data_IF_244772637148
#
_entry.id   IF_244772637148
#
_cell.length_a   1.000
_cell.length_b   1.000
_cell.length_c   1.000
_cell.angle_alpha   90.00
_cell.angle_beta   90.00
_cell.angle_gamma   90.00
#
_symmetry.space_group_name_H-M   'P 1'
#
loop_
_entity.id
_entity.type
_entity.pdbx_description
1 polymer ?
#
# COMPACT_ATOMS: atom_id res chain seq x y z
N UNK A 1 -0.41 -15.10 23.97
CA UNK A 1 -1.48 -14.56 23.32
C UNK A 1 -2.71 -15.47 22.63
N UNK A 2 -3.76 -15.96 23.35
CA UNK A 2 -4.11 -16.75 22.69
C UNK A 2 -5.70 -16.56 22.86
N UNK A 3 -6.13 -15.33 23.17
CA UNK A 3 -7.48 -14.89 23.26
C UNK A 3 -7.84 -14.47 21.96
N UNK A 4 -7.49 -14.31 21.25
CA UNK A 4 -7.86 -13.12 20.06
C UNK A 4 -7.70 -14.22 18.95
N UNK A 5 -7.11 -15.55 18.66
CA UNK A 5 -7.17 -16.38 17.36
C UNK A 5 -8.34 -16.39 16.56
N UNK A 6 -9.76 -16.74 17.37
CA UNK A 6 -10.76 -17.72 16.92
C UNK A 6 -11.29 -15.98 16.07
N UNK A 7 -10.72 -14.75 16.10
CA UNK A 7 -11.56 -13.53 15.38
C UNK A 7 -10.53 -12.71 14.35
N UNK A 8 -8.99 -13.49 14.26
CA UNK A 8 -8.01 -12.70 14.20
C UNK A 8 -7.91 -13.14 12.34
N UNK A 9 -8.35 -12.51 11.45
CA UNK A 9 -7.54 -12.42 10.00
C UNK A 9 -6.49 -11.81 9.74
N UNK A 10 -5.66 -12.71 8.88
CA UNK A 10 -4.48 -12.27 8.72
C UNK A 10 -4.48 -11.98 6.86
N UNK A 11 -3.63 -11.16 6.48
CA UNK A 11 -3.03 -10.96 5.03
C UNK A 11 -1.59 -10.98 4.96
N UNK A 12 -1.01 -11.68 4.21
CA UNK A 12 0.31 -11.57 3.76
C UNK A 12 0.15 -12.00 2.10
N UNK A 13 1.32 -11.48 1.66
CA UNK A 13 1.63 -11.57 -0.01
C UNK A 13 3.00 -11.35 0.10
N UNK A 14 4.10 -13.01 -0.62
CA UNK A 14 5.56 -12.90 -0.43
C UNK A 14 6.20 -11.57 -1.44
N UNK A 15 7.34 -11.49 -0.70
CA UNK A 15 7.83 -10.44 -1.39
C UNK A 15 7.64 -9.26 -0.63
N UNK A 16 6.11 -8.79 -0.21
CA UNK A 16 5.77 -7.78 -0.13
C UNK A 16 6.02 -7.14 1.99
N UNK A 17 6.17 -6.12 2.07
CA UNK A 17 6.43 -5.56 3.60
C UNK A 17 5.66 -4.63 3.95
N UNK A 18 6.24 -4.07 4.80
CA UNK A 18 5.58 -2.67 5.34
C UNK A 18 4.71 -2.53 4.84
N UNK A 19 3.19 -2.97 5.68
CA UNK A 19 2.29 -2.71 5.47
C UNK A 19 1.68 -1.60 6.92
N UNK A 20 1.74 -0.26 6.30
CA UNK A 20 1.82 0.87 7.48
C UNK A 20 0.68 1.64 7.05
N UNK A 21 0.00 2.10 6.22
CA UNK A 21 -1.15 3.10 5.37
C UNK A 21 -2.49 1.70 5.49
N UNK A 22 -3.50 2.11 6.14
CA UNK A 22 -5.00 1.41 5.95
C UNK A 22 -6.03 2.74 5.99
N UNK A 23 -6.50 2.52 5.20
CA UNK A 23 -8.02 2.99 5.41
C UNK A 23 -9.21 2.63 5.10
N UNK A 24 -10.40 2.94 5.69
CA UNK A 24 -11.77 1.98 5.55
C UNK A 24 -12.77 2.64 4.21
N UNK A 25 -13.06 1.85 3.33
CA UNK A 25 -14.12 1.78 2.63
C UNK A 25 -15.33 1.38 2.90
N UNK A 26 -16.15 1.92 4.19
CA UNK A 26 -16.84 1.52 4.66
C UNK A 26 -18.61 0.58 3.60
N UNK A 27 -18.21 1.84 2.67
CA UNK A 27 -19.41 2.08 1.69
C UNK A 27 -19.44 0.42 0.89
N UNK A 28 -18.33 -0.09 0.67
CA UNK A 28 -17.98 -0.89 -0.17
C UNK A 28 -17.51 -2.52 0.86
N UNK A 29 -17.51 -2.20 1.90
CA UNK A 29 -17.01 -3.23 2.91
C UNK A 29 -15.97 -3.59 2.77
N UNK A 30 -14.82 -2.77 2.84
CA UNK A 30 -13.15 -2.53 2.04
C UNK A 30 -12.11 -2.01 3.28
N UNK A 31 -11.50 -2.44 3.06
CA UNK A 31 -10.27 -2.33 3.77
C UNK A 31 -9.04 -2.15 2.41
N UNK A 32 -8.64 -0.40 2.28
CA UNK A 32 -7.50 -0.30 1.56
C UNK A 32 -5.98 -0.24 2.17
N UNK A 33 -5.49 -1.08 2.07
CA UNK A 33 -4.16 -1.18 2.44
C UNK A 33 -2.85 -0.69 1.64
N UNK A 34 -2.10 0.25 1.76
CA UNK A 34 -0.96 0.83 2.09
C UNK A 34 0.33 0.00 2.24
N UNK A 35 1.41 -0.50 1.25
CA UNK A 35 2.29 -1.52 1.73
C UNK A 35 4.11 -1.13 1.02
N UNK A 36 4.76 -1.17 1.24
CA UNK A 36 6.32 -1.77 0.02
C UNK A 36 5.57 -1.82 -1.15
N UNK A 37 6.03 -0.84 -2.25
CA UNK A 37 5.27 -0.76 -3.89
C UNK A 37 4.11 -1.06 -4.02
N UNK A 38 3.57 -1.18 -2.91
CA UNK A 38 1.39 -1.89 -3.16
C UNK A 38 0.66 -1.30 -2.76
N UNK A 39 -0.46 -1.25 -3.42
CA UNK A 39 -1.26 -1.00 -3.07
C UNK A 39 -2.61 -2.48 -2.87
N UNK A 40 -3.53 -2.44 -2.03
CA UNK A 40 -4.50 -3.54 -1.76
C UNK A 40 -5.79 -3.14 -1.42
N UNK A 41 -6.76 -4.12 -2.01
CA UNK A 41 -8.14 -4.22 -1.30
C UNK A 41 -8.64 -5.00 -0.93
N UNK A 42 -8.89 -5.40 0.42
CA UNK A 42 -9.11 -6.44 1.52
C UNK A 42 -10.58 -6.60 1.72
N UNK A 43 -11.51 -7.58 1.75
CA UNK A 43 -12.71 -7.38 1.75
C UNK A 43 -12.13 -7.33 3.89
N UNK A 44 -13.30 -6.45 4.66
CA UNK A 44 -13.33 -6.19 6.02
C UNK A 44 -13.85 -7.26 6.60
N UNK A 45 -14.32 -7.84 6.51
CA UNK A 45 -15.37 -8.84 6.90
C UNK A 45 -14.20 -10.16 7.48
N UNK A 46 -13.24 -10.77 6.40
CA UNK A 46 -11.82 -11.31 6.52
C UNK A 46 -10.51 -10.91 6.15
N UNK A 47 -9.91 -9.93 5.76
CA UNK A 47 -9.03 -9.26 5.32
C UNK A 47 -8.59 -10.68 4.18
N UNK A 48 -9.40 -11.33 3.04
CA UNK A 48 -9.41 -11.99 2.04
C UNK A 48 -8.78 -10.57 0.86
N UNK A 49 -7.93 -11.14 -0.12
CA UNK A 49 -7.26 -10.23 -1.10
C UNK A 49 -8.76 -9.72 -2.26
N UNK A 50 -9.03 -8.69 -2.62
CA UNK A 50 -10.23 -8.34 -3.62
C UNK A 50 -9.28 -8.05 -4.66
N UNK A 51 -8.56 -7.44 -4.64
CA UNK A 51 -7.48 -6.47 -5.27
C UNK A 51 -5.97 -6.17 -4.66
N UNK A 52 -4.59 -6.61 -5.69
CA UNK A 52 -3.67 -5.78 -5.76
C UNK A 52 -3.04 -4.73 -6.99
N UNK A 53 -2.49 -3.95 -6.25
CA UNK A 53 -1.93 -2.76 -7.63
C UNK A 53 -0.33 -3.08 -7.37
N UNK A 54 0.37 -3.17 -8.21
CA UNK A 54 1.75 -2.81 -8.03
C UNK A 54 1.91 -0.98 -8.51
N UNK A 55 2.41 -0.52 -7.24
CA UNK A 55 2.87 1.19 -7.25
C UNK A 55 4.68 1.49 -6.96
N UNK A 56 5.26 0.53 -7.38
CA UNK A 56 6.68 0.86 -7.06
C UNK A 56 7.05 1.86 -8.11
N UNK A 57 8.66 2.07 -8.04
CA UNK A 57 9.23 3.36 -9.25
C UNK A 57 9.55 2.62 -10.21
N UNK A 58 9.76 3.18 -11.28
CA UNK A 58 10.27 2.93 -12.30
C UNK A 58 11.65 2.55 -12.39
N UNK A 59 12.29 1.98 -13.55
CA UNK A 59 13.71 1.73 -13.38
C UNK A 59 14.46 2.52 -13.21
N UNK A 60 14.47 3.33 -14.01
CA UNK A 60 15.26 4.85 -14.24
C UNK A 60 15.31 5.73 -13.29
N UNK A 61 13.98 5.70 -11.78
CA UNK A 61 13.63 6.84 -10.63
C UNK A 61 14.34 5.34 -9.82
N UNK A 62 14.40 4.73 -9.68
CA UNK A 62 15.75 3.40 -9.00
C UNK A 62 16.96 3.30 -9.28
N UNK A 63 17.39 3.76 -10.26
CA UNK A 63 18.95 3.48 -10.79
C UNK A 63 19.00 4.97 -10.05
N UNK A 64 18.56 6.23 -10.19
CA UNK A 64 18.84 7.47 -10.21
C UNK A 64 18.72 8.00 -8.34
N UNK A 65 18.02 7.15 -7.67
CA UNK A 65 18.31 6.90 -6.58
C UNK A 65 18.98 6.56 -5.94
N UNK A 66 20.07 4.95 -6.50
CA UNK A 66 21.18 4.18 -6.36
C UNK A 66 22.26 4.80 -6.34
N UNK A 67 22.43 5.66 -7.64
CA UNK A 67 23.53 5.89 -8.23
C UNK A 67 23.71 7.77 -6.94
N UNK A 68 22.82 8.05 -5.65
CA UNK A 68 22.75 9.29 -5.13
C UNK A 68 23.40 8.49 -3.81
N UNK A 69 24.06 7.19 -3.40
CA UNK A 69 24.15 6.04 -2.81
C UNK A 69 23.00 5.27 -1.72
N UNK A 70 21.87 5.53 -2.07
CA UNK A 70 21.04 4.83 -1.31
C UNK A 70 20.62 3.24 -1.62
N UNK A 71 20.32 2.15 -0.86
CA UNK A 71 20.31 1.15 -0.72
C UNK A 71 19.23 0.72 -2.10
N UNK A 72 19.10 -0.42 -2.18
CA UNK A 72 17.82 -0.87 -2.78
C UNK A 72 16.53 -0.85 -2.25
N UNK A 73 16.70 -0.75 -0.73
CA UNK A 73 15.50 -1.08 -0.09
C UNK A 73 14.72 0.33 0.05
N UNK A 74 15.38 1.35 0.68
CA UNK A 74 15.45 2.64 0.70
C UNK A 74 14.74 3.16 -0.78
N UNK A 75 15.59 2.99 -2.01
CA UNK A 75 14.71 2.95 -2.92
C UNK A 75 13.67 2.50 -4.18
N UNK A 76 12.55 2.30 -2.66
CA UNK A 76 11.45 1.94 -3.24
C UNK A 76 9.89 2.87 -3.11
N UNK A 77 9.17 2.33 -3.50
CA UNK A 77 7.59 3.41 -3.08
C UNK A 77 6.95 3.07 -1.77
N UNK A 78 7.17 3.38 -0.62
CA UNK A 78 6.60 3.36 0.72
C UNK A 78 5.28 4.35 0.29
N UNK A 79 4.52 3.64 0.74
CA UNK A 79 2.86 4.39 0.87
C UNK A 79 2.91 5.31 2.44
N UNK A 80 2.71 6.18 2.03
CA UNK A 80 2.63 7.33 3.24
C UNK A 80 1.39 7.93 3.49
N UNK A 81 0.75 8.08 2.53
CA UNK A 81 -0.86 8.93 2.67
C UNK A 81 -1.61 7.38 1.90
N UNK A 82 -3.23 7.44 2.66
CA UNK A 82 -3.85 6.76 2.28
C UNK A 82 -4.59 7.56 2.64
N UNK A 83 -5.73 8.35 1.79
CA UNK A 83 -7.08 9.09 2.39
C UNK A 83 -8.34 8.62 1.82
N UNK A 84 -9.50 8.48 1.89
CA UNK A 84 -10.18 8.43 1.63
C UNK A 84 -11.60 9.97 1.37
N UNK A 85 -11.97 10.28 0.69
CA UNK A 85 -12.76 11.07 0.38
C UNK A 85 -14.18 10.79 -0.42
N UNK A 86 -15.04 10.28 -0.23
CA UNK A 86 -16.19 9.93 -0.75
C UNK A 86 -15.82 8.83 -1.54
N UNK A 87 -16.26 8.93 -2.50
CA UNK A 87 -15.65 7.69 -3.79
C UNK A 87 -14.02 7.94 -4.01
N UNK A 88 -13.47 9.34 -3.42
CA UNK A 88 -12.28 8.54 -4.10
C UNK A 88 -10.91 8.74 -3.62
N UNK A 89 -9.90 7.74 -3.95
CA UNK A 89 -8.74 7.60 -2.86
C UNK A 89 -7.96 8.64 -3.64
N UNK A 90 -6.46 8.92 -2.47
CA UNK A 90 -6.15 10.31 -2.41
C UNK A 90 -4.91 9.54 -1.75
N UNK A 91 -3.43 9.04 -2.68
CA UNK A 91 -2.23 8.50 -2.22
C UNK A 91 -0.96 9.03 -2.76
N UNK A 92 -0.23 9.10 -1.69
CA UNK A 92 1.01 9.49 -1.69
C UNK A 92 2.20 8.45 -1.41
N UNK A 93 3.39 8.30 -1.98
CA UNK A 93 4.02 7.02 -1.62
C UNK A 93 5.88 8.37 -1.55
N UNK A 94 7.11 7.63 -1.17
CA UNK A 94 8.34 7.95 -1.18
C UNK A 94 8.65 7.78 -2.59
N UNK A 95 8.52 6.97 -3.54
CA UNK A 95 9.23 6.45 -4.68
C UNK A 95 10.30 6.63 -4.59
N UNK A 96 11.15 6.07 -4.17
CA UNK A 96 12.77 6.25 -4.00
C UNK A 96 13.28 7.47 -4.21
N UNK A 97 12.79 8.53 -3.40
CA UNK A 97 13.14 9.85 -2.66
C UNK A 97 12.57 10.53 -3.78
N UNK A 98 11.77 10.13 -4.54
CA UNK A 98 10.97 11.30 -5.50
C UNK A 98 9.70 11.17 -5.80
N UNK A 99 8.57 11.64 -4.33
CA UNK A 99 7.52 11.47 -3.90
C UNK A 99 6.38 11.68 -4.85
N UNK A 100 5.61 10.99 -4.97
CA UNK A 100 4.15 10.99 -6.03
C UNK A 100 2.81 10.66 -5.39
N UNK A 101 2.09 11.55 -5.82
CA UNK A 101 0.88 11.11 -5.29
C UNK A 101 -0.27 10.82 -6.40
N UNK A 102 -1.04 10.01 -6.41
CA UNK A 102 -2.20 10.07 -7.54
C UNK A 102 -3.53 9.95 -6.94
N UNK A 103 -4.78 9.98 -7.35
CA UNK A 103 -6.21 10.19 -7.29
C UNK A 103 -6.92 9.57 -8.11
N UNK A 104 -7.50 8.46 -7.39
CA UNK A 104 -8.67 7.55 -8.19
C UNK A 104 -9.65 7.32 -7.60
N UNK A 105 -10.87 7.43 -8.27
CA UNK A 105 -12.01 6.24 -7.96
C UNK A 105 -11.74 5.00 -7.25
N UNK A 106 -12.30 5.21 -6.47
CA UNK A 106 -13.00 3.82 -5.66
C UNK A 106 -13.69 3.55 -6.14
N UNK A 107 -13.44 2.38 -7.77
CA UNK A 107 -15.02 2.08 -8.16
C UNK A 107 -14.94 0.61 -7.73
#
# INVERSE_FOLDING_TARGET
MPALSPWMSGFSLPGVKDFSQLTLDLTRNQLIVGARNHLFRLSLSNASLLQAVEWGPDEDTKRSCQSKGKTEDECQNYIRVLLITGRRIFTCGTNAFTPVCTTRQSH
#
